data_IF_280785543267
#
_entry.id   IF_280785543267
#
_cell.length_a   1.000
_cell.length_b   1.000
_cell.length_c   1.000
_cell.angle_alpha   90.00
_cell.angle_beta   90.00
_cell.angle_gamma   90.00
#
_symmetry.space_group_name_H-M   'P 1'
#
loop_
_entity.id
_entity.type
_entity.pdbx_description
1 polymer ?
#
# COMPACT_ATOMS: atom_id res chain seq x y z
N UNK A 1 -10.29 -44.17 -69.72
CA UNK A 1 -11.59 -44.34 -69.66
C UNK A 1 -11.58 -43.14 -67.82
N UNK A 2 -12.46 -42.37 -68.11
CA UNK A 2 -12.62 -41.42 -67.23
C UNK A 2 -11.73 -41.12 -66.16
N UNK A 3 -11.55 -39.98 -65.89
CA UNK A 3 -11.71 -38.80 -65.46
C UNK A 3 -12.43 -38.74 -64.40
N UNK A 4 -12.75 -38.19 -62.76
CA UNK A 4 -13.27 -37.49 -62.06
C UNK A 4 -12.69 -37.68 -60.87
N UNK A 5 -12.79 -36.76 -59.77
CA UNK A 5 -12.74 -36.45 -58.48
C UNK A 5 -11.61 -36.22 -57.64
N UNK A 6 -11.06 -34.81 -58.08
CA UNK A 6 -10.25 -33.73 -56.70
C UNK A 6 -11.28 -32.52 -56.71
N UNK A 7 -12.19 -32.45 -56.02
CA UNK A 7 -13.03 -31.03 -56.05
C UNK A 7 -13.82 -30.95 -55.17
N UNK A 8 -14.17 -31.35 -53.52
CA UNK A 8 -14.80 -31.20 -52.40
C UNK A 8 -14.04 -30.88 -51.15
N UNK A 9 -13.22 -29.85 -51.20
CA UNK A 9 -13.01 -29.02 -49.81
C UNK A 9 -12.72 -28.00 -49.68
N UNK A 10 -13.53 -26.96 -50.39
CA UNK A 10 -13.05 -25.39 -50.53
C UNK A 10 -14.66 -24.99 -50.09
N UNK A 11 -15.50 -25.60 -50.17
CA UNK A 11 -17.20 -25.24 -49.45
C UNK A 11 -17.78 -24.70 -48.38
N UNK A 12 -16.91 -25.79 -47.17
CA UNK A 12 -16.94 -25.85 -45.98
C UNK A 12 -16.58 -24.39 -45.16
N UNK A 13 -15.30 -23.68 -45.75
CA UNK A 13 -15.08 -22.62 -45.11
C UNK A 13 -15.66 -21.35 -45.52
N UNK A 14 -16.23 -20.89 -46.84
CA UNK A 14 -17.08 -19.74 -47.05
C UNK A 14 -18.18 -19.86 -46.35
N UNK A 15 -19.10 -20.85 -45.74
CA UNK A 15 -20.09 -21.19 -45.38
C UNK A 15 -20.39 -20.39 -43.88
N UNK A 16 -18.95 -20.99 -43.18
CA UNK A 16 -18.95 -21.03 -41.61
C UNK A 16 -18.56 -19.14 -41.45
N UNK A 17 -17.86 -18.91 -42.03
CA UNK A 17 -17.66 -17.40 -42.38
C UNK A 17 -18.53 -16.72 -42.32
N UNK A 18 -19.67 -16.91 -43.18
CA UNK A 18 -21.34 -16.23 -43.46
C UNK A 18 -22.04 -15.97 -42.40
N UNK A 19 -21.95 -17.05 -41.75
CA UNK A 19 -22.94 -17.54 -40.95
C UNK A 19 -22.08 -16.92 -39.15
N UNK A 20 -21.19 -16.74 -39.16
CA UNK A 20 -20.47 -15.92 -37.84
C UNK A 20 -21.00 -14.09 -38.45
N UNK A 21 -21.01 -13.63 -39.59
CA UNK A 21 -20.96 -12.66 -39.50
C UNK A 21 -22.58 -12.58 -39.60
N UNK A 22 -23.68 -13.27 -39.66
CA UNK A 22 -25.13 -13.09 -39.38
C UNK A 22 -25.31 -13.36 -37.96
N UNK A 23 -24.74 -14.15 -37.52
CA UNK A 23 -24.76 -14.53 -35.54
C UNK A 23 -24.21 -13.09 -34.96
N UNK A 24 -23.19 -12.37 -35.45
CA UNK A 24 -22.59 -11.06 -34.63
C UNK A 24 -23.63 -9.48 -35.31
N UNK A 25 -24.55 -10.15 -36.30
CA UNK A 25 -25.16 -9.33 -36.82
C UNK A 25 -26.91 -9.10 -35.68
N UNK A 26 -26.74 -10.58 -35.52
CA UNK A 26 -28.20 -10.85 -34.78
C UNK A 26 -28.28 -10.54 -33.26
N UNK A 27 -26.77 -10.45 -32.43
CA UNK A 27 -26.78 -9.87 -31.49
C UNK A 27 -26.50 -8.18 -31.10
N UNK A 28 -26.09 -7.58 -32.55
CA UNK A 28 -25.67 -6.44 -32.53
C UNK A 28 -27.10 -5.56 -32.74
N UNK A 29 -28.55 -6.40 -33.30
CA UNK A 29 -29.43 -6.16 -33.28
C UNK A 29 -30.14 -6.62 -31.81
N UNK A 30 -30.36 -7.28 -31.09
CA UNK A 30 -30.89 -7.90 -30.00
C UNK A 30 -30.61 -6.65 -28.56
N UNK A 31 -29.49 -6.36 -28.84
CA UNK A 31 -28.98 -4.79 -27.60
C UNK A 31 -29.90 -3.64 -27.91
N UNK A 32 -29.97 -3.71 -29.44
CA UNK A 32 -30.49 -2.52 -29.84
C UNK A 32 -32.08 -2.49 -30.14
N UNK A 33 -32.73 -3.40 -29.44
CA UNK A 33 -34.08 -3.59 -29.50
C UNK A 33 -34.84 -2.84 -28.21
N UNK A 34 -34.22 -2.85 -27.03
CA UNK A 34 -35.11 -2.20 -26.03
C UNK A 34 -34.84 -0.81 -26.36
N UNK A 35 -33.92 -0.09 -27.28
CA UNK A 35 -33.86 1.10 -27.30
C UNK A 35 -35.05 1.76 -28.62
N UNK A 36 -36.03 0.98 -28.96
CA UNK A 36 -36.54 1.26 -30.01
C UNK A 36 -38.18 1.27 -30.10
N UNK A 37 -38.76 1.30 -28.61
CA UNK A 37 -40.05 0.99 -28.37
C UNK A 37 -39.99 2.36 -27.02
N UNK A 38 -40.20 3.69 -27.27
CA UNK A 38 -40.36 4.81 -26.52
C UNK A 38 -40.84 6.07 -27.58
N UNK A 39 -41.49 5.59 -28.32
CA UNK A 39 -42.33 6.82 -28.79
C UNK A 39 -43.89 7.09 -28.86
N UNK A 40 -43.42 7.77 -27.58
CA UNK A 40 -44.78 8.63 -26.77
C UNK A 40 -44.69 9.10 -25.49
N UNK A 41 -44.71 10.09 -24.97
CA UNK A 41 -44.62 10.71 -23.43
C UNK A 41 -43.29 10.23 -22.86
N UNK A 42 -42.36 10.39 -22.35
CA UNK A 42 -42.25 11.81 -21.53
C UNK A 42 -40.71 12.52 -21.41
N UNK A 43 -40.39 13.34 -21.19
CA UNK A 43 -39.22 13.92 -20.85
C UNK A 43 -38.62 12.55 -19.61
N UNK A 44 -37.28 12.44 -20.07
CA UNK A 44 -36.86 11.62 -18.79
C UNK A 44 -37.05 12.03 -17.50
N UNK A 45 -37.17 10.95 -16.55
CA UNK A 45 -37.30 11.54 -15.41
C UNK A 45 -35.54 11.40 -14.70
N UNK A 46 -35.48 12.24 -13.87
CA UNK A 46 -34.63 12.12 -13.15
C UNK A 46 -33.45 10.68 -12.41
N UNK A 47 -34.71 10.10 -12.28
CA UNK A 47 -34.29 8.82 -11.99
C UNK A 47 -34.15 7.98 -12.80
N UNK A 48 -33.96 8.33 -13.64
CA UNK A 48 -33.53 7.44 -15.52
C UNK A 48 -32.07 8.32 -15.87
N UNK A 49 -31.85 9.60 -15.51
CA UNK A 49 -30.82 10.35 -15.56
C UNK A 49 -29.79 9.54 -14.55
N UNK A 50 -30.21 9.47 -13.35
CA UNK A 50 -29.43 8.71 -12.10
C UNK A 50 -28.97 7.31 -12.63
N UNK A 51 -29.92 6.61 -13.24
CA UNK A 51 -29.55 4.94 -13.80
C UNK A 51 -28.73 5.14 -14.78
N UNK A 52 -28.65 6.23 -16.00
CA UNK A 52 -27.68 5.92 -16.95
C UNK A 52 -26.18 5.95 -16.65
N UNK A 53 -26.53 7.08 -15.26
CA UNK A 53 -25.10 7.60 -14.14
C UNK A 53 -24.58 6.00 -13.37
N UNK A 54 -25.59 5.64 -13.05
CA UNK A 54 -25.08 4.75 -12.38
C UNK A 54 -24.02 3.41 -13.08
N UNK A 55 -25.08 2.88 -14.04
CA UNK A 55 -24.36 2.32 -15.69
C UNK A 55 -23.07 2.66 -15.74
N UNK A 56 -23.10 3.98 -16.49
CA UNK A 56 -21.82 4.00 -16.14
C UNK A 56 -20.64 4.67 -15.29
N UNK A 57 -20.94 4.07 -14.15
CA UNK A 57 -20.07 3.82 -13.10
C UNK A 57 -19.21 2.64 -12.54
N UNK A 58 -20.68 1.86 -12.87
CA UNK A 58 -20.77 0.40 -12.89
C UNK A 58 -19.54 -0.05 -14.17
N UNK A 59 -19.85 1.04 -15.35
CA UNK A 59 -18.91 0.08 -16.30
C UNK A 59 -17.54 0.23 -15.85
N UNK A 60 -17.30 1.78 -15.67
CA UNK A 60 -15.91 2.03 -15.41
C UNK A 60 -15.30 1.15 -14.24
N UNK A 61 -16.08 1.04 -13.44
CA UNK A 61 -15.37 0.24 -12.40
C UNK A 61 -15.10 -1.24 -12.65
N UNK A 62 -15.73 -1.93 -13.07
CA UNK A 62 -15.85 -3.16 -14.05
C UNK A 62 -14.55 -3.41 -15.11
N UNK A 63 -14.76 -2.47 -16.04
CA UNK A 63 -13.26 -2.22 -17.13
C UNK A 63 -12.53 -2.41 -16.63
N UNK A 64 -12.14 -1.92 -15.31
CA UNK A 64 -10.77 -2.08 -14.21
C UNK A 64 -10.26 -3.38 -14.33
N UNK A 65 -11.66 -4.36 -14.09
CA UNK A 65 -11.29 -5.48 -13.35
C UNK A 65 -10.95 -6.69 -15.08
N UNK A 66 -11.52 -6.24 -15.36
CA UNK A 66 -11.05 -7.52 -17.09
C UNK A 66 -9.34 -7.19 -17.95
N UNK A 67 -9.14 -7.77 -18.55
CA UNK A 67 -7.90 -7.93 -19.24
C UNK A 67 -7.48 -6.88 -19.50
N UNK A 68 -5.79 -6.80 -18.89
CA UNK A 68 -4.91 -5.86 -19.70
C UNK A 68 -4.89 -5.66 -21.43
N UNK A 69 -5.38 -6.21 -22.30
CA UNK A 69 -5.46 -6.10 -23.16
C UNK A 69 -6.56 -5.33 -23.61
N UNK A 70 -7.35 -5.31 -23.05
CA UNK A 70 -9.35 -4.34 -23.48
C UNK A 70 -8.72 -3.16 -23.37
N UNK A 71 -8.22 -2.20 -22.10
CA UNK A 71 -7.87 -1.45 -21.53
C UNK A 71 -7.90 -0.58 -22.80
N UNK A 72 -7.34 -0.28 -23.74
CA UNK A 72 -7.60 0.71 -24.68
C UNK A 72 -8.83 0.64 -25.21
N UNK A 73 -9.46 -0.43 -25.93
CA UNK A 73 -10.80 -0.26 -26.22
C UNK A 73 -12.00 0.59 -25.14
N UNK A 74 -11.73 -0.24 -23.75
CA UNK A 74 -12.89 0.05 -22.99
C UNK A 74 -12.95 1.76 -22.73
N UNK A 75 -11.51 2.20 -22.98
CA UNK A 75 -11.17 3.94 -22.27
C UNK A 75 -12.30 4.29 -23.74
N UNK A 76 -11.94 3.90 -24.90
CA UNK A 76 -12.84 4.37 -25.75
C UNK A 76 -13.96 4.26 -25.99
N UNK A 77 -14.87 2.87 -25.72
CA UNK A 77 -15.90 2.87 -25.31
C UNK A 77 -16.70 3.73 -23.89
N UNK A 78 -15.66 3.79 -22.90
CA UNK A 78 -16.58 4.62 -22.19
C UNK A 78 -16.45 6.20 -22.43
N UNK A 79 -15.49 6.64 -23.07
CA UNK A 79 -15.37 7.76 -23.24
C UNK A 79 -16.80 8.22 -24.55
N UNK A 80 -17.44 7.30 -25.37
CA UNK A 80 -18.42 7.40 -26.13
C UNK A 80 -19.21 7.30 -24.96
N UNK A 81 -19.62 6.37 -24.21
CA UNK A 81 -21.12 6.17 -23.09
C UNK A 81 -20.50 7.68 -22.61
N UNK A 82 -19.46 8.40 -21.56
CA UNK A 82 -19.59 9.73 -21.37
C UNK A 82 -20.39 10.84 -21.71
N UNK A 83 -20.28 10.64 -23.50
CA UNK A 83 -20.62 11.59 -24.11
C UNK A 83 -22.24 11.68 -24.78
N UNK A 84 -22.51 10.18 -24.50
CA UNK A 84 -24.19 9.97 -24.41
C UNK A 84 -24.63 10.79 -23.47
N UNK A 85 -24.30 10.43 -22.04
CA UNK A 85 -24.68 10.45 -21.05
C UNK A 85 -24.51 11.90 -20.81
N UNK A 86 -23.84 12.84 -21.09
CA UNK A 86 -23.43 14.04 -21.17
C UNK A 86 -24.20 15.02 -22.34
N UNK A 87 -24.78 14.29 -23.09
CA UNK A 87 -25.71 14.51 -24.09
C UNK A 87 -27.02 14.56 -24.05
N UNK A 88 -27.57 13.63 -23.08
CA UNK A 88 -28.63 13.17 -22.57
C UNK A 88 -29.12 14.14 -21.56
N UNK A 89 -27.97 14.60 -20.65
CA UNK A 89 -28.31 15.27 -19.36
C UNK A 89 -28.69 16.54 -20.26
N UNK A 90 -27.90 17.52 -21.34
CA UNK A 90 -28.39 18.58 -21.30
C UNK A 90 -29.34 18.71 -22.16
N UNK A 91 -29.84 17.90 -22.84
CA UNK A 91 -31.37 17.44 -23.94
C UNK A 91 -32.68 17.63 -23.17
N UNK A 92 -32.34 17.38 -21.37
CA UNK A 92 -33.31 17.63 -20.28
C UNK A 92 -33.18 17.99 -19.48
N UNK A 93 -31.84 18.96 -19.22
CA UNK A 93 -31.59 20.25 -18.53
C UNK A 93 -33.12 20.76 -17.68
N UNK A 94 -33.61 21.72 -18.99
CA UNK A 94 -34.94 22.58 -18.50
C UNK A 94 -35.46 21.70 -16.96
N UNK A 95 -36.20 20.51 -18.20
CA UNK A 95 -37.30 19.27 -17.07
C UNK A 95 -36.72 19.19 -16.12
N UNK A 96 -35.17 18.27 -15.58
CA UNK A 96 -34.86 17.82 -14.96
C UNK A 96 -34.21 19.24 -13.93
N UNK A 97 -33.99 20.35 -14.02
CA UNK A 97 -33.87 21.54 -13.41
C UNK A 97 -35.16 21.97 -12.21
N UNK A 98 -36.16 21.87 -13.40
CA UNK A 98 -37.52 22.13 -12.71
C UNK A 98 -37.98 21.34 -11.73
N UNK A 99 -37.74 19.49 -11.81
CA UNK A 99 -37.93 18.46 -10.68
C UNK A 99 -36.87 18.19 -9.72
N UNK A 100 -35.74 18.62 -9.74
CA UNK A 100 -35.00 18.60 -8.50
C UNK A 100 -33.45 19.51 -9.06
N UNK A 101 -33.52 20.56 -9.05
CA UNK A 101 -32.19 21.38 -9.40
C UNK A 101 -30.82 21.12 -8.93
N UNK A 102 -30.94 20.33 -7.71
CA UNK A 102 -29.65 20.07 -6.56
C UNK A 102 -29.40 18.30 -7.14
N UNK A 103 -30.25 18.12 -7.44
CA UNK A 103 -30.01 16.42 -8.12
C UNK A 103 -29.63 16.80 -9.41
N UNK A 104 -30.27 16.96 -10.25
CA UNK A 104 -29.40 17.46 -11.33
C UNK A 104 -27.77 17.98 -11.39
N UNK A 105 -27.54 18.83 -11.16
CA UNK A 105 -25.76 19.01 -10.91
C UNK A 105 -24.99 18.09 -9.97
N UNK A 106 -25.85 17.42 -9.09
CA UNK A 106 -25.27 16.42 -9.00
C UNK A 106 -24.64 15.51 -10.03
N UNK A 107 -25.64 14.88 -10.62
CA UNK A 107 -25.51 13.58 -11.32
C UNK A 107 -24.88 14.35 -12.87
N UNK A 108 -24.38 15.76 -13.28
CA UNK A 108 -23.69 16.10 -14.22
C UNK A 108 -22.80 16.14 -13.71
N UNK A 109 -22.11 17.01 -12.42
CA UNK A 109 -20.67 16.93 -11.35
C UNK A 109 -20.20 15.34 -11.47
N UNK A 110 -21.16 14.04 -11.52
CA UNK A 110 -20.86 13.34 -11.12
C UNK A 110 -20.45 12.19 -12.79
N UNK A 111 -21.21 12.92 -13.62
CA UNK A 111 -20.51 12.37 -15.07
C UNK A 111 -19.67 13.15 -15.61
N UNK A 112 -19.67 14.09 -14.96
CA UNK A 112 -18.03 14.59 -15.68
C UNK A 112 -16.75 14.26 -14.98
N UNK A 113 -16.86 13.77 -13.35
CA UNK A 113 -15.71 13.22 -12.52
C UNK A 113 -15.65 11.76 -12.95
N UNK A 114 -15.94 11.13 -13.76
CA UNK A 114 -15.91 9.86 -14.35
C UNK A 114 -14.46 9.38 -14.50
N UNK A 115 -14.08 10.66 -15.60
CA UNK A 115 -12.64 10.71 -16.19
C UNK A 115 -11.42 12.07 -15.80
N UNK A 116 -10.70 11.47 -15.48
CA UNK A 116 -9.16 12.47 -14.77
C UNK A 116 -8.86 13.26 -16.63
N UNK A 117 -7.95 14.17 -16.47
CA UNK A 117 -8.21 15.31 -15.41
C UNK A 117 -9.62 16.02 -14.89
N UNK A 118 -10.23 15.85 -13.76
CA UNK A 118 -11.10 16.88 -13.63
C UNK A 118 -11.36 18.26 -14.12
N UNK A 119 -12.58 18.71 -14.50
CA UNK A 119 -12.41 20.35 -14.62
C UNK A 119 -12.39 21.04 -13.76
N UNK A 120 -12.31 22.63 -13.62
CA UNK A 120 -12.93 23.36 -12.76
C UNK A 120 -14.63 23.49 -13.01
N UNK A 121 -14.97 23.20 -13.67
CA UNK A 121 -16.38 23.48 -14.43
C UNK A 121 -17.11 21.86 -13.52
N UNK A 122 -16.58 20.97 -13.16
CA UNK A 122 -17.03 20.22 -12.62
C UNK A 122 -16.97 20.00 -10.82
N UNK A 123 -15.95 20.82 -10.26
CA UNK A 123 -15.72 21.38 -9.17
C UNK A 123 -17.34 22.63 -9.18
N UNK A 124 -17.28 23.58 -9.81
CA UNK A 124 -18.52 24.85 -10.06
C UNK A 124 -19.29 24.18 -10.02
N UNK A 125 -19.92 22.91 -10.74
CA UNK A 125 -21.36 22.24 -10.34
C UNK A 125 -21.50 21.42 -9.35
N UNK A 126 -20.54 20.88 -8.81
CA UNK A 126 -20.56 20.07 -7.59
C UNK A 126 -20.78 20.95 -6.42
N UNK A 127 -20.20 21.82 -6.44
CA UNK A 127 -20.30 23.31 -5.40
C UNK A 127 -22.07 23.93 -5.35
N UNK A 128 -22.38 23.91 -7.01
CA UNK A 128 -23.57 24.33 -6.50
C UNK A 128 -24.92 23.22 -6.08
N UNK A 129 -24.55 22.35 -6.44
CA UNK A 129 -25.23 20.86 -5.70
C UNK A 129 -24.90 20.72 -4.26
N UNK A 130 -23.84 21.21 -3.59
CA UNK A 130 -23.98 21.01 -2.08
C UNK A 130 -24.64 22.36 -1.56
N UNK A 131 -24.49 23.48 -2.25
CA UNK A 131 -25.09 24.84 -1.71
C UNK A 131 -26.95 24.46 -1.88
N UNK A 132 -27.31 23.85 -2.96
CA UNK A 132 -28.73 23.61 -3.14
C UNK A 132 -29.05 22.44 -2.27
N UNK A 133 -28.27 21.54 -2.21
CA UNK A 133 -28.82 20.41 -1.10
C UNK A 133 -27.64 19.82 -0.43
N UNK A 134 -27.27 20.84 0.75
CA UNK A 134 -26.94 20.17 2.17
C UNK A 134 -26.52 19.12 2.73
N UNK A 135 -27.67 18.40 2.52
CA UNK A 135 -27.65 17.18 3.03
C UNK A 135 -27.69 16.04 2.18
N UNK A 136 -27.32 16.44 1.03
CA UNK A 136 -26.73 15.47 -0.04
C UNK A 136 -25.08 14.89 0.42
N UNK A 137 -24.91 13.54 0.68
CA UNK A 137 -23.69 13.53 1.41
C UNK A 137 -23.02 12.92 0.09
N UNK A 138 -23.54 12.22 -0.60
CA UNK A 138 -23.30 11.87 -1.77
C UNK A 138 -22.20 13.03 -2.84
N UNK A 139 -23.21 14.02 -2.86
CA UNK A 139 -22.52 15.68 -4.06
C UNK A 139 -21.39 16.32 -3.29
N UNK A 140 -21.48 15.65 -1.68
CA UNK A 140 -20.01 16.42 -0.92
C UNK A 140 -18.94 15.30 -1.41
N UNK A 141 -19.50 13.71 -1.05
CA UNK A 141 -17.78 12.90 -1.68
C UNK A 141 -17.48 13.30 -2.94
N UNK A 142 -18.33 13.41 -4.01
CA UNK A 142 -18.30 13.56 -5.47
C UNK A 142 -17.24 14.94 -5.58
N UNK A 143 -17.51 16.06 -4.71
CA UNK A 143 -16.88 17.16 -4.91
C UNK A 143 -15.11 17.13 -3.90
N UNK A 144 -15.49 16.64 -2.61
CA UNK A 144 -14.07 16.13 -2.18
C UNK A 144 -13.39 15.15 -2.94
N UNK A 145 -13.84 14.35 -3.22
CA UNK A 145 -12.71 13.58 -4.73
C UNK A 145 -12.25 14.24 -5.78
N UNK A 146 -13.45 14.83 -6.34
CA UNK A 146 -12.48 15.72 -6.89
C UNK A 146 -11.57 16.98 -7.12
N UNK A 147 -11.53 17.57 -5.66
CA UNK A 147 -10.72 18.56 -4.73
C UNK A 147 -9.38 17.43 -4.56
N UNK A 148 -9.55 16.10 -3.82
CA UNK A 148 -8.12 15.34 -3.67
C UNK A 148 -7.51 14.68 -5.53
N UNK A 149 -7.96 14.41 -6.26
CA UNK A 149 -7.84 14.28 -7.43
C UNK A 149 -6.98 15.69 -7.79
N UNK A 150 -7.88 16.91 -7.75
CA UNK A 150 -6.87 18.06 -8.57
C UNK A 150 -5.79 18.41 -7.05
N UNK A 151 -5.26 17.54 -6.12
CA UNK A 151 -4.34 17.40 -5.14
C UNK A 151 -5.07 18.94 -4.11
N UNK A 152 -5.79 19.66 -4.22
CA UNK A 152 -6.64 20.58 -3.50
C UNK A 152 -6.93 19.91 -1.74
N UNK A 153 -5.93 19.82 -1.35
CA UNK A 153 -5.91 18.65 -0.44
C UNK A 153 -7.08 19.76 1.11
N UNK A 154 -6.45 20.93 1.10
CA UNK A 154 -7.27 21.93 2.33
C UNK A 154 -8.14 21.91 1.92
N UNK A 155 -8.47 21.96 0.79
CA UNK A 155 -10.44 22.36 0.25
C UNK A 155 -11.11 20.99 0.50
N UNK A 156 -10.50 19.85 -0.29
CA UNK A 156 -11.19 18.74 0.07
C UNK A 156 -11.79 18.60 1.52
N UNK A 157 -10.07 18.86 2.40
CA UNK A 157 -10.78 18.75 3.84
C UNK A 157 -11.67 19.45 4.28
N UNK A 158 -11.92 20.44 3.97
CA UNK A 158 -12.50 21.87 4.48
C UNK A 158 -14.60 21.35 4.26
N UNK A 159 -14.75 20.69 2.56
CA UNK A 159 -15.40 20.38 2.48
C UNK A 159 -15.88 19.12 2.79
N UNK A 160 -15.31 17.72 3.38
CA UNK A 160 -15.39 16.58 3.79
C UNK A 160 -16.19 16.93 5.52
N UNK A 161 -14.93 18.17 6.35
CA UNK A 161 -16.08 18.49 7.10
C UNK A 161 -16.81 19.06 7.38
N UNK A 162 -17.17 20.33 6.52
CA UNK A 162 -18.23 20.74 6.44
C UNK A 162 -19.75 19.61 6.15
N UNK A 163 -19.29 19.04 5.48
CA UNK A 163 -20.35 17.57 5.18
C UNK A 163 -20.81 16.70 6.32
N UNK A 164 -19.77 16.71 7.19
CA UNK A 164 -20.18 15.79 8.69
C UNK A 164 -21.22 16.72 9.50
N UNK A 165 -21.27 17.79 9.44
CA UNK A 165 -22.49 18.49 10.03
C UNK A 165 -23.75 18.27 9.50
N UNK A 166 -24.03 17.88 8.42
CA UNK A 166 -25.31 17.25 7.72
C UNK A 166 -25.49 15.52 8.06
N UNK A 167 -24.58 14.51 8.07
CA UNK A 167 -24.68 13.55 8.50
C UNK A 167 -23.29 12.63 8.10
N UNK A 168 -22.89 11.53 8.85
CA UNK A 168 -21.81 10.59 8.71
C UNK A 168 -22.21 9.57 7.35
N UNK A 169 -21.03 9.87 7.11
CA UNK A 169 -20.78 8.77 5.49
C UNK A 169 -19.62 8.11 5.78
N UNK A 170 -19.82 6.56 5.72
CA UNK A 170 -18.86 5.71 5.91
C UNK A 170 -17.64 6.56 4.48
N UNK A 171 -17.89 6.34 3.84
CA UNK A 171 -16.96 7.21 2.39
C UNK A 171 -16.35 8.62 2.35
N UNK A 172 -17.11 9.51 3.26
CA UNK A 172 -16.31 10.51 3.94
C UNK A 172 -15.25 10.15 4.86
N UNK A 173 -15.59 9.60 5.81
CA UNK A 173 -15.11 9.16 6.86
C UNK A 173 -13.21 8.87 6.26
N UNK A 174 -13.80 7.74 5.35
CA UNK A 174 -12.81 7.52 4.66
C UNK A 174 -11.43 8.00 4.01
N UNK A 175 -12.23 9.09 3.32
CA UNK A 175 -11.45 10.30 2.42
C UNK A 175 -11.04 11.19 3.29
N UNK A 176 -11.57 11.50 4.70
CA UNK A 176 -10.68 12.51 5.54
C UNK A 176 -9.65 11.42 6.26
N UNK A 177 -9.73 10.48 6.63
CA UNK A 177 -8.73 9.61 6.79
C UNK A 177 -7.24 9.39 6.39
N UNK A 178 -7.50 9.57 4.33
CA UNK A 178 -6.69 9.91 3.58
C UNK A 178 -6.08 10.90 3.79
N UNK A 179 -6.95 12.21 3.41
CA UNK A 179 -6.49 13.45 3.17
C UNK A 179 -6.16 13.33 4.74
N UNK A 180 -5.84 13.25 5.96
CA UNK A 180 -5.48 13.30 7.45
C UNK A 180 -3.76 13.04 6.92
N UNK A 181 -3.52 11.72 6.36
CA UNK A 181 -1.98 11.36 6.28
C UNK A 181 -1.30 11.72 5.29
N UNK A 182 -2.26 12.47 3.84
CA UNK A 182 -1.79 12.75 2.62
C UNK A 182 -1.30 14.66 2.76
N UNK A 183 -2.10 14.91 3.83
CA UNK A 183 -2.05 16.42 3.45
C UNK A 183 -0.23 17.23 4.59
N UNK A 184 0.14 15.67 5.29
CA UNK A 184 1.52 16.14 6.22
C UNK A 184 2.56 16.33 5.10
N UNK A 185 2.09 15.79 3.81
CA UNK A 185 3.37 15.86 2.68
C UNK A 185 3.24 17.60 2.28
N UNK A 186 2.65 18.04 2.77
CA UNK A 186 2.45 19.47 2.30
C UNK A 186 2.13 20.42 2.90
N UNK A 187 1.76 20.36 4.50
CA UNK A 187 2.20 20.93 5.46
C UNK A 187 3.06 20.33 6.39
N UNK A 188 3.94 21.10 7.21
CA UNK A 188 4.79 20.42 8.30
C UNK A 188 4.61 21.05 9.79
N UNK A 189 3.22 21.22 9.81
CA UNK A 189 2.27 21.96 10.71
C UNK A 189 1.40 20.72 11.43
N UNK A 190 1.25 20.64 12.85
CA UNK A 190 0.44 19.56 13.75
C UNK A 190 0.18 18.13 12.58
N UNK A 191 1.23 17.56 12.24
CA UNK A 191 1.35 16.46 11.64
C UNK A 191 1.56 15.07 12.64
N UNK A 192 1.66 15.04 14.27
CA UNK A 192 0.92 14.28 14.94
C UNK A 192 -0.77 14.21 15.43
N UNK A 193 -1.36 15.79 15.41
CA UNK A 193 -2.80 15.48 15.49
C UNK A 193 -3.67 14.96 14.34
N UNK A 194 -2.60 15.65 12.65
CA UNK A 194 -3.59 15.01 11.66
C UNK A 194 -3.35 13.44 11.94
N UNK A 195 -2.65 12.84 12.14
CA UNK A 195 -2.16 11.40 11.87
C UNK A 195 -3.45 10.65 12.91
N UNK A 196 -3.00 10.88 14.42
CA UNK A 196 -3.99 10.91 15.05
C UNK A 196 -5.90 11.03 15.16
N UNK A 197 -6.15 12.28 14.34
CA UNK A 197 -7.45 12.09 13.87
C UNK A 197 -7.74 11.74 12.60
N UNK A 198 -6.60 11.01 11.47
CA UNK A 198 -6.69 9.91 10.39
C UNK A 198 -7.20 8.95 11.20
N UNK A 199 -6.42 8.35 12.22
CA UNK A 199 -7.21 7.09 12.84
C UNK A 199 -8.64 6.85 13.65
N UNK A 200 -8.81 8.13 14.07
CA UNK A 200 -10.05 8.18 14.56
C UNK A 200 -11.31 8.48 13.35
N UNK A 201 -11.12 9.03 12.18
CA UNK A 201 -12.45 9.23 11.55
C UNK A 201 -11.97 7.24 10.65
N UNK A 202 -10.98 6.67 10.75
CA UNK A 202 -11.01 5.50 9.66
C UNK A 202 -11.61 4.49 11.06
N UNK A 203 -11.84 4.80 12.06
CA UNK A 203 -12.23 3.73 13.15
C UNK A 203 -13.37 4.05 13.23
N UNK A 204 -13.84 5.73 13.06
CA UNK A 204 -15.89 5.78 12.49
C UNK A 204 -16.20 5.59 11.85
N UNK A 205 -15.38 5.13 10.55
CA UNK A 205 -15.33 4.55 9.17
C UNK A 205 -15.94 2.88 9.54
N UNK A 206 -14.99 2.20 9.96
CA UNK A 206 -15.60 0.94 10.63
C UNK A 206 -16.16 0.42 11.71
N UNK A 207 -16.86 1.71 12.34
CA UNK A 207 -17.59 1.32 13.28
C UNK A 207 -19.23 1.59 12.77
N UNK A 208 -19.69 2.59 11.25
CA UNK A 208 -20.75 2.40 10.84
C UNK A 208 -20.72 1.59 10.20
N UNK A 209 -19.63 0.59 9.81
CA UNK A 209 -20.05 -0.64 9.07
C UNK A 209 -18.81 -1.78 9.29
N UNK A 210 -18.76 -2.45 9.85
CA UNK A 210 -17.64 -3.31 10.51
C UNK A 210 -17.14 -4.35 9.71
N UNK A 211 -18.10 -4.55 8.43
CA UNK A 211 -17.66 -5.70 7.60
C UNK A 211 -17.34 -5.35 6.41
N UNK A 212 -17.00 -4.15 5.86
CA UNK A 212 -16.24 -3.54 5.38
C UNK A 212 -14.73 -3.38 5.10
N UNK A 213 -14.21 -3.93 4.26
CA UNK A 213 -12.96 -4.11 4.17
C UNK A 213 -12.32 -3.20 3.69
N UNK A 214 -12.93 -2.13 3.06
CA UNK A 214 -12.20 -0.82 2.23
C UNK A 214 -11.89 0.13 3.94
N UNK A 215 -12.68 0.29 4.90
CA UNK A 215 -12.59 0.52 5.80
C UNK A 215 -11.93 0.09 6.34
N UNK A 216 -11.55 -1.15 7.02
CA UNK A 216 -10.70 -1.57 7.53
C UNK A 216 -8.94 -1.18 7.12
N UNK A 217 -8.99 -1.60 5.81
CA UNK A 217 -7.89 -1.17 5.22
C UNK A 217 -7.01 -0.08 5.30
N UNK A 218 -8.22 1.28 4.85
CA UNK A 218 -7.88 2.44 5.44
C UNK A 218 -7.39 2.76 6.79
N UNK A 219 -7.89 1.86 8.24
CA UNK A 219 -7.84 2.27 8.87
C UNK A 219 -6.36 1.57 9.13
N UNK A 220 -5.72 0.34 9.15
CA UNK A 220 -4.21 -0.35 8.58
C UNK A 220 -3.35 0.89 8.14
N UNK A 221 -3.99 1.18 6.77
CA UNK A 221 -2.87 2.58 6.50
C UNK A 221 -2.36 3.70 7.27
N UNK A 222 -3.51 3.85 8.19
CA UNK A 222 -3.90 5.02 9.23
C UNK A 222 -3.19 4.68 10.26
N UNK A 223 -2.80 3.51 10.83
CA UNK A 223 -1.33 2.56 11.96
C UNK A 223 -0.13 2.54 11.21
N UNK A 224 -0.35 2.44 10.08
CA UNK A 224 0.93 2.44 9.56
C UNK A 224 1.62 3.92 9.36
N UNK A 225 0.74 4.55 8.62
CA UNK A 225 1.46 6.04 8.56
C UNK A 225 1.87 6.67 10.36
N UNK A 226 1.41 6.60 11.39
CA UNK A 226 1.91 6.76 12.99
C UNK A 226 3.24 5.89 13.22
N UNK A 227 2.99 4.43 12.44
CA UNK A 227 4.01 3.61 12.80
C UNK A 227 5.46 4.45 12.44
N UNK A 228 5.28 4.54 11.13
CA UNK A 228 6.30 5.02 10.78
C UNK A 228 7.22 6.58 11.52
N UNK A 229 6.02 7.14 12.14
CA UNK A 229 6.64 8.32 12.68
C UNK A 229 6.93 8.00 14.33
N UNK A 230 6.11 7.10 14.80
CA UNK A 230 6.79 6.93 16.43
C UNK A 230 7.29 5.74 16.52
N UNK A 231 7.41 4.89 15.87
CA UNK A 231 8.45 3.43 15.76
C UNK A 231 8.07 2.67 16.87
N UNK A 232 6.51 2.80 17.00
CA UNK A 232 5.80 2.40 18.01
C UNK A 232 5.35 0.50 17.71
N UNK A 233 5.76 -0.56 17.72
CA UNK A 233 5.46 -2.23 17.66
C UNK A 233 4.06 -2.27 18.10
N UNK A 234 3.17 -1.54 19.07
CA UNK A 234 1.87 -1.67 18.86
C UNK A 234 1.16 -1.13 17.99
N UNK A 235 1.22 -0.04 17.25
CA UNK A 235 0.80 0.18 16.01
C UNK A 235 1.25 -0.40 14.47
N UNK A 236 2.21 -1.32 14.61
CA UNK A 236 2.43 -2.11 13.29
C UNK A 236 1.30 -3.30 13.75
N UNK A 237 1.33 -3.70 14.78
CA UNK A 237 0.71 -5.26 15.15
C UNK A 237 -0.72 -4.60 15.00
N UNK A 238 -1.24 -3.12 15.13
CA UNK A 238 -2.64 -2.80 14.51
C UNK A 238 -3.21 -2.79 13.17
N UNK A 239 -1.76 -2.22 12.64
CA UNK A 239 -2.19 -2.10 11.25
C UNK A 239 -2.19 -3.08 10.36
N UNK A 240 -1.53 -4.11 11.52
CA UNK A 240 -1.60 -5.62 10.71
C UNK A 240 -2.62 -6.52 10.70
N UNK A 241 -2.57 -6.29 11.53
CA UNK A 241 -4.71 -6.75 12.37
C UNK A 241 -5.82 -6.08 11.38
N UNK A 242 -5.68 -4.91 11.17
CA UNK A 242 -6.54 -4.15 10.39
C UNK A 242 -6.62 -4.04 8.96
N UNK A 243 -5.73 -4.93 8.34
CA UNK A 243 -5.62 -5.65 7.01
C UNK A 243 -5.52 -7.06 7.04
N UNK A 244 -5.63 -8.08 7.89
CA UNK A 244 -5.99 -9.19 8.05
C UNK A 244 -7.56 -9.25 8.38
N UNK A 245 -8.67 -8.01 8.48
CA UNK A 245 -9.64 -7.94 8.84
C UNK A 245 -10.56 -7.36 7.38
N UNK A 246 -9.81 -6.47 6.95
CA UNK A 246 -9.44 -5.69 5.44
C UNK A 246 -10.37 -7.25 4.41
N UNK A 247 -9.20 -8.80 4.79
CA UNK A 247 -8.89 -9.28 3.88
C UNK A 247 -10.41 -10.37 3.85
N UNK A 248 -10.96 -9.94 5.10
CA UNK A 248 -12.09 -11.26 5.01
C UNK A 248 -13.15 -10.25 4.46
N UNK A 249 -13.25 -9.15 4.11
CA UNK A 249 -14.09 -9.14 2.73
C UNK A 249 -13.83 -9.54 1.34
N UNK A 250 -14.65 -10.42 0.93
CA UNK A 250 -14.47 -10.85 -0.73
C UNK A 250 -13.71 -9.53 -2.10
N UNK A 251 -14.87 -8.40 -1.63
CA UNK A 251 -14.63 -7.55 -2.73
C UNK A 251 -12.59 -6.44 -2.57
N UNK A 252 -12.93 -6.03 -0.95
CA UNK A 252 -11.57 -5.37 -0.73
C UNK A 252 -10.14 -6.71 -1.09
N UNK A 253 -10.11 -7.29 -0.35
CA UNK A 253 -9.22 -8.85 -0.64
C UNK A 253 -9.44 -8.64 -2.70
N UNK A 254 -9.78 -8.06 -3.27
CA UNK A 254 -8.99 -7.90 -4.68
C UNK A 254 -8.29 -6.67 -4.87
N UNK A 255 -8.09 -6.00 -4.00
CA UNK A 255 -7.43 -4.90 -3.98
C UNK A 255 -6.08 -5.17 -3.74
N UNK A 256 -5.28 -4.39 -5.30
CA UNK A 256 -4.09 -5.06 -5.03
C UNK A 256 -2.73 -3.60 -4.20
N UNK A 257 -3.81 -2.54 -4.00
CA UNK A 257 -3.00 -1.45 -2.95
C UNK A 257 -2.97 -2.07 -1.78
N UNK A 258 -4.37 -2.80 -0.99
CA UNK A 258 -4.48 -3.41 0.22
C UNK A 258 -3.19 -4.08 0.67
N UNK A 259 -3.05 -5.21 -0.84
CA UNK A 259 -1.88 -6.56 -0.71
C UNK A 259 -0.67 -5.91 -0.59
N UNK A 260 -0.29 -4.80 -1.15
CA UNK A 260 1.05 -4.12 -1.18
C UNK A 260 0.92 -3.24 -0.11
N UNK A 261 -0.12 -2.65 1.04
CA UNK A 261 0.43 -1.95 1.76
C UNK A 261 0.82 -2.99 2.72
N UNK A 262 -0.38 -4.35 3.04
CA UNK A 262 -0.01 -4.93 4.29
C UNK A 262 1.22 -5.95 3.93
N UNK A 263 1.95 -5.83 3.19
CA UNK A 263 3.29 -6.58 2.43
C UNK A 263 4.33 -5.72 3.26
N UNK A 264 4.19 -4.38 2.89
CA UNK A 264 5.02 -3.41 3.31
C UNK A 264 4.87 -3.47 4.98
N UNK A 265 3.75 -3.59 5.64
CA UNK A 265 3.52 -3.73 6.89
C UNK A 265 4.12 -4.84 7.41
N UNK A 266 4.01 -5.84 7.04
CA UNK A 266 4.58 -7.44 7.47
C UNK A 266 6.03 -7.09 7.38
N UNK A 267 6.67 -6.91 5.67
CA UNK A 267 8.47 -6.83 5.44
C UNK A 267 8.82 -6.33 7.23
N UNK A 268 8.57 -4.62 7.37
CA UNK A 268 9.08 -3.76 8.90
C UNK A 268 8.89 -4.52 9.71
N UNK A 269 7.80 -5.92 9.75
CA UNK A 269 7.90 -6.99 10.87
C UNK A 269 8.55 -7.95 10.69
N UNK A 270 9.39 -8.10 10.00
CA UNK A 270 10.19 -9.35 9.47
C UNK A 270 9.48 -10.54 9.32
N UNK A 271 8.25 -10.33 8.80
CA UNK A 271 7.54 -11.68 8.51
C UNK A 271 7.43 -11.66 7.33
N UNK A 272 8.64 -12.21 7.29
CA UNK A 272 8.92 -12.32 5.03
C UNK A 272 7.82 -13.08 4.36
N UNK A 273 7.87 -14.42 4.98
CA UNK A 273 6.70 -15.37 4.05
C UNK A 273 5.76 -14.52 3.87
N UNK A 274 4.59 -13.85 4.84
CA UNK A 274 3.62 -13.39 4.93
C UNK A 274 3.58 -12.28 3.75
N UNK A 275 4.69 -11.45 3.45
CA UNK A 275 5.18 -10.00 3.57
C UNK A 275 5.35 -10.59 1.81
N UNK A 276 5.87 -12.03 1.36
CA UNK A 276 6.15 -12.23 0.10
C UNK A 276 4.75 -12.28 -0.55
N UNK A 277 3.81 -13.15 0.31
CA UNK A 277 2.80 -13.89 -0.49
C UNK A 277 1.45 -12.35 -1.07
N UNK A 278 1.61 -11.37 -0.12
CA UNK A 278 1.29 -10.19 0.06
C UNK A 278 1.81 -9.46 -1.57
N UNK A 279 2.80 -9.73 -1.23
CA UNK A 279 3.65 -8.94 -2.86
C UNK A 279 3.21 -9.66 -3.77
N UNK A 280 3.13 -10.64 -3.80
CA UNK A 280 2.83 -11.47 -5.18
C UNK A 280 1.48 -11.14 -5.46
N UNK A 281 0.45 -10.84 -4.43
CA UNK A 281 -0.80 -11.17 -4.54
C UNK A 281 -1.02 -9.41 -5.43
N UNK A 282 -0.32 -8.73 -5.13
CA UNK A 282 -0.76 -7.43 -5.63
C UNK A 282 -0.37 -7.31 -6.81
N UNK A 283 1.04 -8.55 -7.42
CA UNK A 283 1.64 -8.13 -8.55
C UNK A 283 0.46 -8.96 -9.63
N UNK A 284 -0.36 -10.38 -9.28
CA UNK A 284 -1.27 -10.88 -9.65
C UNK A 284 -3.05 -10.13 -9.86
N UNK A 285 -2.84 -8.93 -9.15
CA UNK A 285 -4.10 -8.32 -9.28
C UNK A 285 -3.84 -6.93 -9.78
N UNK A 286 -2.44 -6.68 -10.06
CA UNK A 286 -2.00 -5.38 -10.85
C UNK A 286 -0.95 -5.82 -11.96
N UNK A 287 -1.07 -6.62 -12.94
CA UNK A 287 0.31 -6.98 -13.71
C UNK A 287 1.35 -6.09 -14.38
N UNK A 288 0.47 -4.60 -14.38
CA UNK A 288 0.91 -3.53 -14.45
C UNK A 288 1.95 -2.60 -13.82
N UNK A 289 1.69 -2.78 -12.25
CA UNK A 289 2.18 -2.35 -11.43
C UNK A 289 3.62 -3.05 -10.95
N UNK A 290 4.68 -1.85 -11.96
CA UNK A 290 5.97 -2.26 -11.90
C UNK A 290 7.29 -2.28 -11.12
N UNK A 291 6.77 -1.24 -9.75
CA UNK A 291 7.03 -1.07 -8.42
C UNK A 291 6.37 -2.21 -7.54
N UNK A 292 5.03 -2.80 -7.68
CA UNK A 292 5.15 -4.13 -6.72
C UNK A 292 5.66 -5.41 -6.96
N UNK A 293 6.25 -5.31 -8.39
CA UNK A 293 7.23 -6.61 -9.39
C UNK A 293 8.31 -6.50 -8.66
N UNK A 294 8.84 -5.21 -8.65
CA UNK A 294 10.75 -4.76 -7.87
C UNK A 294 10.51 -5.06 -6.41
N UNK A 295 9.60 -4.59 -6.20
CA UNK A 295 9.35 -4.95 -4.20
C UNK A 295 9.65 -6.33 -4.05
N UNK A 296 8.75 -7.02 -4.85
CA UNK A 296 8.53 -8.39 -4.39
C UNK A 296 9.74 -9.42 -5.05
N UNK A 297 10.53 -8.99 -6.42
CA UNK A 297 11.98 -9.26 -6.71
C UNK A 297 13.34 -8.90 -5.85
N UNK A 298 13.24 -7.49 -5.45
CA UNK A 298 14.15 -6.92 -4.32
C UNK A 298 14.17 -7.75 -2.87
N UNK A 299 12.58 -8.47 -2.49
CA UNK A 299 12.84 -8.79 -1.66
C UNK A 299 13.03 -10.02 -0.94
N UNK A 300 13.05 -10.74 -2.38
CA UNK A 300 13.25 -12.12 -2.60
C UNK A 300 15.15 -12.16 -2.87
N UNK A 301 15.32 -11.06 -2.99
CA UNK A 301 16.82 -10.96 -3.98
C UNK A 301 17.61 -10.64 -2.01
N UNK A 302 17.07 -9.55 -1.40
CA UNK A 302 17.57 -9.12 -0.25
C UNK A 302 17.56 -10.64 1.22
N UNK A 303 16.36 -11.32 1.00
CA UNK A 303 16.67 -12.26 1.82
C UNK A 303 17.22 -13.82 1.47
N UNK A 304 17.39 -13.68 0.28
CA UNK A 304 18.54 -15.03 -0.39
C UNK A 304 20.18 -14.36 -0.14
N UNK A 305 19.96 -13.29 -0.32
CA UNK A 305 21.43 -12.73 -0.19
C UNK A 305 21.76 -12.34 1.47
N UNK A 306 20.85 -12.01 2.59
CA UNK A 306 21.01 -12.41 3.38
C UNK A 306 21.60 -13.32 4.12
N UNK A 307 20.96 -14.62 3.92
CA UNK A 307 20.92 -15.97 4.06
C UNK A 307 22.15 -16.53 3.69
N UNK A 308 22.46 -16.29 2.26
CA UNK A 308 24.08 -16.49 1.77
C UNK A 308 25.22 -16.26 2.09
N UNK A 309 24.98 -15.02 3.22
CA UNK A 309 26.10 -13.68 3.71
C UNK A 309 26.28 -14.41 5.08
N UNK A 310 25.00 -14.51 5.57
CA UNK A 310 25.14 -15.37 7.06
C UNK A 310 25.56 -16.71 7.10
N UNK A 311 25.56 -17.58 6.06
CA UNK A 311 25.95 -19.17 6.38
C UNK A 311 27.36 -18.92 5.93
N UNK A 312 27.96 -18.07 4.94
CA UNK A 312 29.11 -17.93 4.15
C UNK A 312 30.00 -17.10 5.54
N UNK A 313 29.40 -16.79 6.36
CA UNK A 313 30.24 -15.63 7.13
C UNK A 313 30.78 -14.71 6.49
N UNK A 314 30.37 -13.83 5.43
CA UNK A 314 30.72 -12.95 4.37
C UNK A 314 31.91 -13.35 3.32
N UNK A 315 31.73 -14.64 3.14
CA UNK A 315 32.46 -15.17 2.18
C UNK A 315 34.01 -15.00 2.62
N UNK A 316 34.73 -14.55 3.79
CA UNK A 316 35.92 -15.23 4.74
C UNK A 316 36.41 -16.50 5.37
N UNK A 317 37.47 -16.76 5.49
CA UNK A 317 37.99 -17.80 5.56
C UNK A 317 37.96 -17.58 6.84
N UNK A 318 38.33 -18.89 8.01
CA UNK A 318 38.03 -18.90 9.35
C UNK A 318 39.47 -18.08 9.93
N UNK A 319 40.76 -18.62 8.90
CA UNK A 319 42.02 -17.69 9.67
C UNK A 319 41.68 -15.98 9.54
N UNK A 320 41.08 -15.24 8.57
CA UNK A 320 40.66 -13.73 8.43
C UNK A 320 39.32 -13.36 9.79
N UNK A 321 38.58 -14.44 9.94
CA UNK A 321 38.09 -14.08 10.73
C UNK A 321 38.01 -14.36 12.28
N UNK A 322 39.43 -14.77 12.69
CA UNK A 322 39.81 -15.25 13.84
C UNK A 322 40.96 -14.01 14.03
N UNK A 323 41.08 -13.15 13.03
CA UNK A 323 42.51 -12.00 12.72
C UNK A 323 41.68 -10.89 13.28
N UNK A 324 40.05 -10.65 12.75
CA UNK A 324 39.78 -9.90 12.65
C UNK A 324 38.90 -9.60 14.16
N UNK A 325 38.54 -10.79 14.77
CA UNK A 325 38.16 -10.54 16.46
C UNK A 325 39.17 -10.81 17.30
N UNK A 326 40.33 -11.13 17.05
CA UNK A 326 41.49 -10.97 17.86
C UNK A 326 41.22 -9.74 18.65
N UNK A 327 41.12 -8.62 18.23
CA UNK A 327 41.18 -7.22 18.65
C UNK A 327 39.76 -7.08 19.87
N UNK A 328 39.06 -8.26 19.42
CA UNK A 328 37.67 -7.68 20.83
C UNK A 328 38.15 -7.70 21.82
N UNK A 329 37.54 -6.70 22.75
CA UNK A 329 37.99 -6.82 24.42
C UNK A 329 37.12 -5.77 24.80
N UNK A 330 36.98 -5.77 26.38
CA UNK A 330 36.05 -5.00 26.56
C UNK A 330 35.77 -3.57 26.92
N UNK A 331 36.59 -2.74 25.72
CA UNK A 331 37.06 -1.43 25.35
C UNK A 331 35.88 -1.06 24.25
N UNK A 332 35.85 -2.45 23.50
CA UNK A 332 34.51 -2.59 22.73
C UNK A 332 33.27 -2.19 22.64
N UNK A 333 32.93 -2.65 24.51
CA UNK A 333 31.52 -2.10 24.83
C UNK A 333 31.36 -1.11 25.02
N UNK A 334 32.26 0.49 24.76
CA UNK A 334 32.38 1.25 25.00
C UNK A 334 31.57 2.20 26.20
N UNK A 335 30.54 2.44 26.30
CA UNK A 335 29.53 3.22 27.33
C UNK A 335 29.20 1.47 28.15
N UNK A 336 29.08 0.84 27.90
CA UNK A 336 28.36 -0.63 28.18
C UNK A 336 29.62 -1.16 28.92
N UNK A 337 30.92 -0.93 28.99
CA UNK A 337 31.91 -1.62 29.87
C UNK A 337 31.88 -1.18 31.36
N UNK A 338 30.73 -0.10 31.71
CA UNK A 338 31.04 0.69 33.07
C UNK A 338 29.76 0.80 33.50
N UNK A 339 29.25 0.93 34.30
CA UNK A 339 27.44 1.05 34.94
C UNK A 339 26.79 2.43 34.44
N UNK A 340 25.73 1.84 33.84
CA UNK A 340 25.48 2.76 32.68
C UNK A 340 24.30 3.53 33.87
N UNK A 341 23.53 4.68 33.43
CA UNK A 341 22.81 5.60 34.35
C UNK A 341 21.04 5.12 33.57
N UNK A 342 20.24 4.52 34.64
CA UNK A 342 18.84 4.75 33.53
C UNK A 342 17.69 5.11 34.70
N UNK A 343 16.34 5.20 33.93
CA UNK A 343 15.27 5.66 34.89
C UNK A 343 15.38 5.10 35.88
N UNK A 344 15.55 3.83 36.48
CA UNK A 344 15.36 2.51 37.41
C UNK A 344 16.56 2.90 38.16
N UNK A 345 17.91 3.48 38.03
CA UNK A 345 18.90 3.15 38.71
C UNK A 345 19.94 2.94 37.93
N UNK A 346 21.66 2.28 38.59
CA UNK A 346 22.24 2.22 37.78
C UNK A 346 22.35 0.21 36.97
N UNK A 347 22.79 0.59 35.85
CA UNK A 347 22.47 -0.96 36.07
C UNK A 347 24.13 -1.47 35.11
N UNK A 348 24.79 -2.70 35.37
CA UNK A 348 26.07 -3.22 34.45
C UNK A 348 25.41 -4.18 33.65
N UNK A 349 25.77 -3.96 32.53
CA UNK A 349 25.37 -5.23 31.26
C UNK A 349 26.51 -6.48 31.62
N UNK A 350 26.21 -7.71 31.27
CA UNK A 350 26.49 -8.58 31.04
C UNK A 350 27.29 -8.99 29.82
N UNK A 351 28.30 -9.06 29.53
CA UNK A 351 28.72 -9.21 27.97
C UNK A 351 29.10 -10.61 28.12
N UNK A 352 27.94 -10.94 26.36
CA UNK A 352 28.02 -13.04 26.48
C UNK A 352 28.00 -12.45 25.34
N UNK A 353 28.94 -13.80 25.15
CA UNK A 353 28.84 -14.58 23.32
C UNK A 353 27.56 -14.73 22.84
N UNK A 354 27.38 -14.24 21.27
CA UNK A 354 26.42 -14.75 20.78
C UNK A 354 25.89 -16.26 20.74
N UNK A 355 26.41 -16.92 20.65
CA UNK A 355 26.14 -18.35 21.32
C UNK A 355 25.62 -18.53 22.15
N UNK A 356 25.25 -17.33 23.21
CA UNK A 356 24.10 -17.34 24.09
C UNK A 356 23.14 -16.78 24.21
N UNK A 357 22.93 -16.74 23.02
CA UNK A 357 21.73 -15.44 22.80
C UNK A 357 20.37 -16.20 23.20
N UNK A 358 19.22 -15.69 23.72
CA UNK A 358 18.10 -16.46 23.93
C UNK A 358 17.30 -15.59 22.96
N UNK A 359 16.20 -16.31 22.40
CA UNK A 359 15.18 -15.92 21.52
C UNK A 359 14.16 -14.56 22.50
N UNK A 360 14.19 -13.74 21.84
CA UNK A 360 13.25 -12.18 22.63
C UNK A 360 14.35 -11.65 23.28
N UNK A 361 13.78 -10.68 24.07
CA UNK A 361 14.59 -9.61 24.93
C UNK A 361 15.82 -10.35 25.68
N UNK A 362 17.33 -9.93 25.56
CA UNK A 362 18.06 -10.58 26.23
C UNK A 362 18.22 -9.48 27.13
N UNK A 363 17.68 -9.07 28.79
CA UNK A 363 17.87 -8.15 29.39
C UNK A 363 18.96 -8.21 30.09
N UNK A 364 19.33 -6.79 30.00
CA UNK A 364 21.13 -6.70 30.91
C UNK A 364 21.83 -7.64 30.59
N UNK A 365 21.68 -7.45 29.16
CA UNK A 365 23.36 -8.42 28.47
C UNK A 365 23.89 -7.41 27.58
N UNK A 366 25.19 -7.56 26.86
CA UNK A 366 25.33 -6.95 25.56
C UNK A 366 26.43 -7.86 25.12
N UNK A 367 26.10 -7.88 23.72
CA UNK A 367 27.34 -8.40 22.73
C UNK A 367 27.52 -7.69 21.64
N UNK A 368 29.13 -7.86 21.69
CA UNK A 368 30.24 -7.61 20.73
C UNK A 368 30.63 -8.74 19.51
N UNK A 369 30.77 -7.96 18.32
CA UNK A 369 31.20 -8.42 17.48
C UNK A 369 32.14 -7.70 16.16
N UNK A 370 32.29 -8.11 15.29
CA UNK A 370 32.98 -7.57 14.10
C UNK A 370 31.87 -7.47 13.24
N UNK A 371 31.62 -6.39 12.09
CA UNK A 371 31.06 -6.54 10.76
C UNK A 371 31.73 -7.36 10.16
N UNK A 372 31.58 -8.39 9.56
CA UNK A 372 32.23 -9.43 8.06
C UNK A 372 31.33 -9.10 6.53
N UNK A 373 30.44 -9.00 6.75
CA UNK A 373 29.82 -8.45 5.33
C UNK A 373 28.34 -7.32 5.89
N UNK A 374 28.06 -6.45 4.94
CA UNK A 374 26.74 -5.53 4.60
C UNK A 374 25.90 -6.31 3.53
N UNK A 375 24.89 -6.50 3.65
CA UNK A 375 24.03 -7.13 2.96
C UNK A 375 22.94 -5.62 2.15
N UNK A 376 23.31 -5.52 0.68
CA UNK A 376 22.82 -4.73 0.17
C UNK A 376 21.34 -4.61 -0.45
N UNK A 377 20.14 -3.81 -0.40
CA UNK A 377 19.42 -3.51 -0.79
C UNK A 377 18.95 -2.50 -1.68
N UNK A 378 18.00 -2.14 -2.62
CA UNK A 378 17.69 -0.69 -2.78
C UNK A 378 17.18 -0.03 -1.78
N UNK A 379 16.16 -0.11 -0.99
CA UNK A 379 15.98 0.41 0.12
C UNK A 379 16.61 0.37 1.19
N UNK A 380 16.83 1.59 1.58
CA UNK A 380 18.05 2.07 2.76
C UNK A 380 18.21 1.46 4.09
N UNK A 381 16.53 0.92 4.25
CA UNK A 381 15.99 0.29 5.99
C UNK A 381 15.49 -0.82 5.63
N UNK A 382 15.88 -2.04 6.14
CA UNK A 382 16.98 -2.09 7.63
C UNK A 382 17.72 -2.00 6.93
N UNK A 383 19.48 -1.50 7.42
CA UNK A 383 20.62 -1.29 7.44
C UNK A 383 21.31 -2.52 7.74
N UNK A 384 21.44 -3.61 6.71
CA UNK A 384 21.86 -5.05 7.46
C UNK A 384 22.91 -5.50 7.11
N UNK A 385 23.70 -6.09 8.23
CA UNK A 385 24.95 -6.68 8.41
C UNK A 385 25.33 -8.18 9.55
N UNK A 386 26.16 -8.51 8.55
CA UNK A 386 26.59 -9.96 9.26
C UNK A 386 27.89 -9.85 10.69
N UNK A 387 27.46 -10.41 12.16
CA UNK A 387 28.30 -10.08 13.07
C UNK A 387 28.81 -10.87 13.67
N UNK A 388 30.47 -11.24 13.68
CA UNK A 388 30.65 -12.56 14.47
C UNK A 388 31.56 -12.20 15.56
N UNK A 389 31.54 -13.46 16.58
CA UNK A 389 31.81 -12.62 18.02
C UNK A 389 33.45 -13.74 17.77
N UNK A 390 34.48 -13.47 19.42
CA UNK A 390 35.53 -14.29 19.20
C UNK A 390 35.38 -15.71 19.16
N UNK A 391 34.01 -16.30 19.46
CA UNK A 391 33.79 -17.82 19.11
C UNK A 391 33.54 -18.35 17.40
N UNK A 392 33.74 -17.33 16.82
CA UNK A 392 32.76 -17.45 15.49
C UNK A 392 31.73 -17.34 14.91
N UNK A 393 30.89 -17.39 16.21
CA UNK A 393 29.63 -17.33 16.03
C UNK A 393 28.83 -16.26 14.86
N UNK A 394 28.47 -16.52 13.98
CA UNK A 394 27.74 -15.76 13.38
C UNK A 394 26.40 -14.94 13.70
N UNK A 395 25.59 -14.23 13.13
CA UNK A 395 24.30 -13.50 13.38
C UNK A 395 24.08 -12.37 12.41
N UNK A 396 22.68 -12.08 11.60
CA UNK A 396 22.60 -11.17 11.22
C UNK A 396 21.51 -9.59 12.17
N UNK A 397 22.47 -8.91 11.82
CA UNK A 397 21.88 -7.37 12.25
C UNK A 397 20.84 -6.47 11.76
N UNK A 398 19.51 -6.48 11.84
CA UNK A 398 19.04 -5.51 11.21
C UNK A 398 18.72 -4.29 11.99
N UNK A 399 19.57 -3.00 11.65
CA UNK A 399 19.37 -1.70 12.47
C UNK A 399 18.42 -0.93 11.50
N UNK A 400 16.98 -0.66 11.69
CA UNK A 400 16.16 0.32 11.41
C UNK A 400 16.92 2.14 12.09
N UNK A 401 15.65 2.67 11.26
CA UNK A 401 16.01 4.14 11.46
C UNK A 401 17.52 5.04 11.29
N UNK A 402 18.24 3.76 10.72
CA UNK A 402 19.22 4.15 10.20
C UNK A 402 19.53 5.41 9.15
N UNK A 403 20.57 6.43 8.92
CA UNK A 403 20.51 7.39 7.95
C UNK A 403 21.62 6.70 6.64
N UNK A 404 21.13 7.31 5.66
CA UNK A 404 21.41 6.19 4.47
C UNK A 404 23.52 6.70 4.52
N UNK A 405 24.21 5.55 4.17
CA UNK A 405 25.28 5.71 4.77
C UNK A 405 25.95 5.69 5.69
N UNK A 406 25.41 5.94 6.93
CA UNK A 406 26.20 5.96 8.20
C UNK A 406 25.91 4.65 9.00
N UNK A 407 25.86 3.77 8.55
CA UNK A 407 25.87 2.32 9.04
C UNK A 407 27.58 1.59 8.96
N UNK A 408 27.90 0.57 10.21
CA UNK A 408 29.25 0.23 10.16
C UNK A 408 29.63 -0.63 9.22
N UNK A 409 30.84 -0.41 8.58
CA UNK A 409 31.46 -1.24 7.78
C UNK A 409 32.11 -2.42 8.24
N UNK A 410 32.56 -3.01 7.11
CA UNK A 410 33.33 -4.46 7.38
C UNK A 410 34.23 -3.76 7.87
N UNK A 411 34.85 -4.97 9.36
CA UNK A 411 35.89 -4.48 10.21
C UNK A 411 35.64 -3.94 11.32
N UNK A 412 34.50 -3.28 12.02
CA UNK A 412 34.11 -2.37 12.61
C UNK A 412 33.62 -3.11 13.58
N UNK A 413 33.86 -2.73 15.00
CA UNK A 413 33.47 -3.34 16.44
C UNK A 413 31.83 -2.77 16.19
N UNK A 414 31.05 -3.46 16.78
CA UNK A 414 29.77 -3.56 17.28
C UNK A 414 29.08 -3.93 18.38
N UNK A 415 29.24 -3.16 19.31
CA UNK A 415 28.07 -3.94 20.57
C UNK A 415 27.08 -2.99 20.91
N UNK A 416 25.90 -4.22 21.01
CA UNK A 416 24.32 -3.84 20.88
C UNK A 416 24.07 -4.58 22.55
N UNK A 417 23.65 -3.55 23.17
CA UNK A 417 22.94 -3.62 24.43
C UNK A 417 21.40 -4.52 24.22
N UNK A 418 21.03 -5.21 25.49
CA UNK A 418 19.66 -5.84 25.76
C UNK A 418 19.15 -6.25 24.16
N UNK A 419 19.83 -7.16 23.81
CA UNK A 419 19.72 -7.67 22.02
C UNK A 419 18.49 -8.27 22.07
N UNK A 420 17.60 -7.66 21.16
CA UNK A 420 16.23 -8.32 21.15
C UNK A 420 16.60 -9.91 19.83
N UNK A 421 16.96 -11.18 20.10
CA UNK A 421 16.81 -12.04 18.88
C UNK A 421 15.71 -12.44 18.63
N UNK A 422 15.91 -12.77 17.37
CA UNK A 422 14.55 -13.24 16.24
C UNK A 422 15.31 -14.35 15.75
N UNK A 423 14.45 -15.73 15.16
CA UNK A 423 14.57 -16.43 14.36
C UNK A 423 13.75 -16.46 13.08
N UNK A 424 14.77 -15.53 12.19
CA UNK A 424 13.58 -15.51 10.81
C UNK A 424 13.70 -17.20 10.33
N UNK A 425 12.20 -17.47 9.90
CA UNK A 425 11.94 -18.88 9.40
C UNK A 425 11.30 -18.30 7.95
N UNK A 426 11.52 -18.66 7.34
CA UNK A 426 10.61 -17.82 6.09
C UNK A 426 10.63 -18.94 4.67
N UNK A 427 9.37 -18.99 4.05
CA UNK A 427 8.96 -19.91 3.15
C UNK A 427 8.82 -19.38 1.79
N UNK A 428 9.62 -19.88 0.37
CA UNK A 428 8.47 -19.05 -0.44
C UNK A 428 8.61 -19.95 -2.06
N UNK A 429 8.00 -20.22 -2.80
CA UNK A 429 8.55 -21.14 -3.76
C UNK A 429 8.76 -22.52 -3.72
N UNK A 430 8.75 -23.37 -2.30
CA UNK A 430 9.68 -24.16 -1.92
C UNK A 430 11.06 -23.76 -1.81
N UNK A 431 12.01 -22.65 -1.62
CA UNK A 431 12.77 -22.28 -0.86
C UNK A 431 12.66 -21.69 0.26
N UNK A 432 13.38 -22.05 1.89
CA UNK A 432 13.56 -21.42 2.74
C UNK A 432 14.73 -21.10 3.50
N UNK A 433 14.67 -19.96 3.66
CA UNK A 433 14.91 -19.09 4.60
C UNK A 433 15.49 -18.93 6.17
N UNK A 434 15.98 -19.29 6.69
CA UNK A 434 16.40 -19.54 8.02
C UNK A 434 17.90 -19.43 8.08
N UNK A 435 17.50 -18.06 9.53
CA UNK A 435 18.91 -17.63 9.69
C UNK A 435 18.86 -16.61 11.97
N UNK A 436 19.01 -16.41 12.37
CA UNK A 436 19.28 -15.71 13.52
C UNK A 436 19.68 -14.33 13.17
N UNK A 437 18.65 -13.13 13.78
CA UNK A 437 18.41 -12.03 13.46
C UNK A 437 18.59 -10.96 15.07
N UNK A 438 19.16 -10.18 14.88
CA UNK A 438 19.20 -9.29 15.92
C UNK A 438 18.31 -7.60 15.61
N UNK A 439 17.37 -7.71 15.94
CA UNK A 439 17.06 -6.21 15.49
C UNK A 439 16.99 -5.13 16.20
N UNK A 440 17.38 -4.28 15.65
CA UNK A 440 17.82 -2.98 16.48
C UNK A 440 16.83 -1.75 15.93
N UNK A 441 16.08 -1.46 16.60
CA UNK A 441 14.90 -0.35 16.13
C UNK A 441 15.84 1.27 16.35
N UNK A 442 17.02 1.08 17.33
CA UNK A 442 17.23 2.99 17.49
C UNK A 442 18.90 2.05 17.05
N UNK A 443 19.28 2.90 16.67
CA UNK A 443 20.80 3.11 16.05
C UNK A 443 21.72 3.92 17.74
N UNK A 444 20.93 4.68 17.82
CA UNK A 444 21.67 4.98 18.75
C UNK A 444 22.05 4.41 20.16
N UNK A 445 21.52 3.16 20.67
CA UNK A 445 21.85 2.05 21.05
C UNK A 445 23.12 1.48 21.06
N UNK A 446 23.55 1.71 19.60
CA UNK A 446 24.62 1.17 18.92
C UNK A 446 25.89 1.56 19.90
N UNK A 447 26.94 0.92 19.85
CA UNK A 447 28.87 1.35 19.86
C UNK A 447 29.24 0.79 18.84
N UNK A 448 29.96 1.76 18.09
CA UNK A 448 30.61 1.44 17.19
C UNK A 448 31.66 1.54 17.34
N UNK A 449 33.40 0.95 17.17
CA UNK A 449 34.93 1.49 17.40
C UNK A 449 34.57 1.99 18.69
N UNK A 450 34.19 1.72 19.98
CA UNK A 450 34.01 1.92 20.85
C UNK A 450 33.46 3.28 21.12
N UNK A 451 32.94 3.97 20.25
CA UNK A 451 31.99 5.37 20.32
C UNK A 451 30.77 5.09 20.03
N UNK A 452 29.38 5.47 20.82
CA UNK A 452 28.14 6.20 20.73
C UNK A 452 27.99 6.26 19.70
N UNK A 453 26.93 5.52 19.03
CA UNK A 453 26.33 6.03 17.37
C UNK A 453 25.74 7.52 17.69
N UNK A 454 25.45 8.59 16.68
CA UNK A 454 25.33 10.01 17.07
C UNK A 454 23.74 10.20 16.76
N UNK A 455 23.64 10.84 17.15
CA UNK A 455 21.99 11.95 16.51
C UNK A 455 22.11 11.75 15.16
N UNK A 456 22.91 12.46 14.56
CA UNK A 456 23.27 12.42 13.39
C UNK A 456 23.21 11.25 12.25
N UNK A 457 23.24 10.27 12.67
CA UNK A 457 23.35 8.88 12.36
C UNK A 457 21.85 8.37 12.15
N UNK A 458 20.83 8.82 12.60
CA UNK A 458 19.50 8.47 12.76
C UNK A 458 18.89 9.18 11.47
N UNK A 459 18.10 8.52 11.05
CA UNK A 459 16.82 9.03 9.70
C UNK A 459 15.66 8.55 10.08
N UNK A 460 14.51 9.02 9.91
CA UNK A 460 13.07 8.55 10.00
C UNK A 460 12.55 8.00 8.94
N UNK A 461 11.80 7.12 8.72
CA UNK A 461 11.60 5.98 7.27
C UNK A 461 10.32 6.99 7.31
N UNK A 462 9.78 7.31 5.86
CA UNK A 462 8.55 7.81 5.59
C UNK A 462 7.92 6.90 4.82
N UNK A 463 6.43 6.73 5.28
CA UNK A 463 5.78 5.55 4.49
C UNK A 463 4.84 6.71 3.79
N UNK A 464 4.77 6.28 2.47
CA UNK A 464 4.12 7.13 1.22
C UNK A 464 2.55 6.01 0.97
N UNK A 465 1.77 5.62 1.50
CA UNK A 465 0.67 4.68 1.47
C UNK A 465 0.25 5.02 0.10
N UNK A 466 0.38 4.27 -1.49
CA UNK A 466 -0.53 4.53 -2.52
C UNK A 466 -2.30 4.85 -2.20
N UNK A 467 -2.58 5.83 -3.13
CA UNK A 467 -3.79 6.06 -2.48
C UNK A 467 -5.01 5.12 -2.41
N UNK A 468 -5.78 4.65 -2.05
CA UNK A 468 -6.71 3.79 -2.07
C UNK A 468 -8.13 3.98 -2.63
#
# INVERSE_FOLDING_TARGET
MSDTQLADDDKSEKNDHLNMQQLSRLTLNGENTILKEQDKFDTPTLDYLQSCVEELYTFHKNSFERNPEKVSYDKEVLNEKIKQVTALMKQNEESAISENKAQYYFLLGRTWSVTQPVSQECINVLSKAVKLNPTHLDAWNSLGECLVHLKRFSEAKYCFLASLKHGKSQVILRNLSIIMREAQLLTNENVHESLNAGIEYAKEAVELDSTDGESWAILGNAYLSLFFRKQDDKLLRQSINAFEKALNDSVAAQNADLHFNRGIALKYGEMYTDALLSFEKATILDPKWTEARETLEDLIKYITSTQTLYQRKGQLKSRRLQQMTDSLNTSCLGIYSTKIKTIRGQVMLEHIPLSKLEIGLNANKVVCGRVVCVVYSQEPVPYTFCLVDKELSCIVVSVYNLAQGRGPIIGDSVAIPEPYMTHIDATYKNQKFQYPSLRVNLPLTMVVNKKSVSAECVSQPQFMSKQF
#
